data_IF_006666952478
#
_entry.id   IF_006666952478
#
_cell.length_a   1.000
_cell.length_b   1.000
_cell.length_c   1.000
_cell.angle_alpha   90.00
_cell.angle_beta   90.00
_cell.angle_gamma   90.00
#
_symmetry.space_group_name_H-M   'P 1'
#
loop_
_entity.id
_entity.type
_entity.pdbx_description
1 polymer ?
#
# COMPACT_ATOMS: atom_id res chain seq x y z
N UNK A 1 -12.80 -11.82 5.85
CA UNK A 1 -12.34 -10.35 5.78
C UNK A 1 -10.45 -10.98 6.37
N UNK A 2 -9.76 -10.68 5.73
CA UNK A 2 -7.77 -10.61 5.32
C UNK A 2 -7.68 -9.65 6.70
N UNK A 3 -6.59 -10.65 6.97
CA UNK A 3 -5.55 -9.95 8.37
C UNK A 3 -4.14 -9.64 7.05
N UNK A 4 -4.26 -8.56 7.67
CA UNK A 4 -2.73 -7.79 7.16
C UNK A 4 -2.04 -7.37 8.86
N UNK A 5 -0.35 -7.74 8.10
CA UNK A 5 0.49 -6.56 9.13
C UNK A 5 1.35 -5.89 8.38
N UNK A 6 1.84 -5.09 8.53
CA UNK A 6 2.66 -4.12 8.01
C UNK A 6 3.65 -3.51 8.78
N UNK A 7 4.73 -3.84 8.18
CA UNK A 7 6.11 -3.30 9.23
C UNK A 7 7.15 -3.44 8.29
N UNK A 8 8.26 -2.78 8.74
CA UNK A 8 9.85 -2.94 8.34
C UNK A 8 9.92 -4.46 8.50
N UNK A 9 10.51 -5.25 7.94
CA UNK A 9 10.98 -6.61 7.82
C UNK A 9 11.89 -6.93 8.83
N UNK A 10 12.91 -5.47 8.52
CA UNK A 10 14.05 -5.80 9.50
C UNK A 10 13.95 -5.24 10.62
N UNK A 11 13.04 -4.74 11.66
CA UNK A 11 12.99 -4.57 12.75
C UNK A 11 12.71 -5.62 13.61
N UNK A 12 14.12 -5.46 14.26
CA UNK A 12 14.58 -6.47 15.08
C UNK A 12 13.33 -6.61 16.46
N UNK A 13 13.85 -7.53 17.23
CA UNK A 13 12.96 -7.63 18.80
C UNK A 13 13.74 -6.47 19.62
N UNK A 14 13.10 -6.26 20.58
CA UNK A 14 13.40 -5.32 21.45
C UNK A 14 12.85 -4.94 22.75
N UNK A 15 13.00 -4.64 23.63
CA UNK A 15 12.91 -4.39 24.92
C UNK A 15 11.38 -4.54 25.99
N UNK A 16 10.84 -3.85 24.99
CA UNK A 16 9.07 -3.39 25.39
C UNK A 16 8.18 -4.83 24.95
N UNK A 17 8.70 -6.01 24.47
CA UNK A 17 8.16 -7.25 24.33
C UNK A 17 7.79 -7.14 22.79
N UNK A 18 8.14 -6.53 22.16
CA UNK A 18 8.29 -6.88 20.57
C UNK A 18 9.08 -7.72 19.87
N UNK A 19 8.22 -8.93 19.69
CA UNK A 19 9.71 -10.10 19.21
C UNK A 19 10.39 -10.28 17.75
N UNK A 20 10.32 -8.58 17.05
CA UNK A 20 10.73 -8.52 15.87
C UNK A 20 9.54 -8.35 14.90
N UNK A 21 9.79 -8.29 12.90
CA UNK A 21 8.83 -8.27 12.57
C UNK A 21 8.44 -9.58 11.65
N UNK A 22 9.41 -10.56 11.70
CA UNK A 22 9.41 -11.96 11.09
C UNK A 22 8.80 -12.52 11.51
N UNK A 23 9.17 -12.50 13.20
CA UNK A 23 8.81 -13.43 14.36
C UNK A 23 7.28 -13.06 14.48
N UNK A 24 6.83 -12.16 14.45
CA UNK A 24 5.32 -11.20 14.68
C UNK A 24 4.74 -12.40 13.42
N UNK A 25 4.92 -12.00 12.23
CA UNK A 25 3.98 -12.61 11.16
C UNK A 25 4.32 -13.95 11.06
N UNK A 26 4.84 -15.07 11.96
CA UNK A 26 5.24 -16.27 11.94
C UNK A 26 4.34 -16.82 12.74
N UNK A 27 3.75 -16.04 14.21
CA UNK A 27 3.65 -16.61 14.99
C UNK A 27 2.03 -15.81 14.81
N UNK A 28 1.52 -15.01 14.00
CA UNK A 28 0.09 -14.52 14.12
C UNK A 28 -0.14 -15.24 12.60
N UNK A 29 0.43 -15.06 11.71
CA UNK A 29 -0.11 -16.41 9.88
C UNK A 29 -0.76 -15.46 9.78
N UNK A 30 -1.07 -14.19 9.33
CA UNK A 30 -1.86 -12.85 8.71
C UNK A 30 -1.71 -13.64 7.29
N UNK A 31 -3.38 -13.45 6.62
CA UNK A 31 -2.77 -13.31 4.96
C UNK A 31 -2.57 -12.90 4.16
N UNK A 32 -1.99 -11.60 4.58
CA UNK A 32 -1.37 -10.81 4.18
C UNK A 32 0.07 -10.58 4.85
N UNK A 33 1.55 -10.14 4.72
CA UNK A 33 2.44 -8.98 5.26
C UNK A 33 2.65 -8.19 4.38
N UNK A 34 2.85 -6.42 4.33
CA UNK A 34 3.07 -5.76 3.80
C UNK A 34 4.46 -5.35 4.42
N UNK A 35 5.65 -5.27 3.41
CA UNK A 35 7.04 -4.86 3.75
C UNK A 35 7.05 -3.35 3.04
N UNK A 36 7.19 -2.69 4.47
CA UNK A 36 7.61 -1.29 4.06
C UNK A 36 9.27 -0.93 4.35
N UNK A 37 10.02 -0.06 3.85
CA UNK A 37 11.27 0.16 4.41
C UNK A 37 11.93 0.88 5.41
N UNK A 38 11.09 1.26 6.36
CA UNK A 38 10.51 2.54 7.21
C UNK A 38 11.92 2.03 8.08
N UNK A 39 12.11 3.47 8.50
CA UNK A 39 13.95 3.35 9.34
C UNK A 39 12.94 3.77 11.07
N UNK A 40 13.97 3.06 11.83
CA UNK A 40 12.82 3.69 13.70
C UNK A 40 12.60 4.82 13.96
N UNK A 41 13.34 5.73 13.24
CA UNK A 41 13.40 7.36 13.88
C UNK A 41 12.18 7.88 12.77
N UNK A 42 11.28 7.03 11.67
CA UNK A 42 10.39 7.51 11.41
C UNK A 42 8.81 7.70 12.06
N UNK A 43 8.04 8.73 11.72
CA UNK A 43 6.95 8.44 12.50
C UNK A 43 5.97 7.78 11.74
N UNK A 44 5.91 7.91 9.96
CA UNK A 44 5.15 7.33 9.53
C UNK A 44 5.88 7.20 8.38
N UNK A 45 5.01 5.98 7.71
CA UNK A 45 5.88 5.71 6.22
C UNK A 45 5.98 7.01 5.47
N UNK A 46 6.91 7.44 4.45
CA UNK A 46 6.92 8.81 3.60
C UNK A 46 7.98 8.17 2.00
N UNK A 47 8.11 6.99 2.19
CA UNK A 47 8.55 6.62 0.75
C UNK A 47 8.61 5.12 0.68
N UNK A 48 8.40 4.14 -0.55
CA UNK A 48 8.44 2.91 -1.09
C UNK A 48 9.84 2.57 -0.96
N UNK A 49 9.73 0.99 -1.58
CA UNK A 49 11.33 0.61 -1.56
C UNK A 49 11.96 1.18 -2.70
N UNK A 50 12.99 1.88 -2.65
CA UNK A 50 14.07 1.55 -3.59
C UNK A 50 14.49 0.43 -4.65
N UNK A 51 13.96 0.00 -5.54
CA UNK A 51 14.47 -1.62 -6.11
C UNK A 51 15.50 -0.63 -7.37
N UNK A 52 15.07 0.36 -7.79
CA UNK A 52 16.92 0.43 -8.39
C UNK A 52 18.21 0.24 -7.99
N UNK A 53 18.22 0.33 -6.51
CA UNK A 53 19.30 -0.74 -5.79
C UNK A 53 19.42 -2.09 -5.25
N UNK A 54 20.60 -2.78 -4.83
CA UNK A 54 20.21 -3.84 -4.78
C UNK A 54 19.85 -4.09 -3.38
N UNK A 55 18.26 -4.68 -2.71
CA UNK A 55 18.09 -5.08 -1.46
C UNK A 55 18.53 -6.08 -1.07
N UNK A 56 19.18 -6.40 -0.50
CA UNK A 56 20.59 -7.67 -0.07
C UNK A 56 19.74 -8.35 0.86
N UNK A 57 18.64 -8.10 1.54
CA UNK A 57 17.92 -8.81 2.42
C UNK A 57 16.55 -8.66 2.17
N UNK A 58 16.04 -8.36 1.57
CA UNK A 58 14.75 -8.04 1.27
C UNK A 58 13.90 -9.57 0.34
N UNK A 59 15.02 -10.28 -0.27
CA UNK A 59 14.59 -11.61 -1.07
C UNK A 59 14.35 -12.38 0.43
N UNK A 60 15.28 -12.44 0.66
CA UNK A 60 15.06 -13.80 2.36
C UNK A 60 13.84 -13.13 2.89
N UNK A 61 13.72 -11.69 3.28
CA UNK A 61 12.51 -11.53 4.33
C UNK A 61 11.29 -11.50 3.47
N UNK A 62 10.98 -11.07 2.42
CA UNK A 62 9.52 -11.58 1.87
C UNK A 62 9.79 -13.55 1.83
N UNK A 63 10.45 -14.47 1.19
CA UNK A 63 10.44 -15.60 1.26
C UNK A 63 10.05 -16.04 2.79
N UNK A 64 10.40 -15.52 3.90
CA UNK A 64 10.51 -15.74 5.31
C UNK A 64 8.83 -15.66 5.71
N UNK A 65 8.41 -14.43 5.29
CA UNK A 65 6.79 -14.52 5.18
C UNK A 65 5.92 -15.55 4.33
N UNK A 66 6.75 -15.81 3.19
CA UNK A 66 5.81 -16.55 2.21
C UNK A 66 6.00 -18.36 3.09
N UNK A 67 6.89 -18.80 3.54
CA UNK A 67 7.20 -19.56 4.15
C UNK A 67 6.04 -19.82 6.01
N UNK A 68 5.68 -18.40 6.25
CA UNK A 68 4.94 -18.06 7.38
C UNK A 68 3.42 -18.09 6.55
N UNK A 69 2.79 -18.66 5.08
CA UNK A 69 2.04 -18.68 4.81
C UNK A 69 1.16 -17.10 4.36
N UNK A 70 1.86 -16.21 4.46
CA UNK A 70 1.20 -15.33 4.06
C UNK A 70 1.48 -14.56 2.71
N UNK A 71 0.43 -13.91 2.03
CA UNK A 71 1.03 -12.64 0.68
C UNK A 71 1.51 -12.19 1.09
N UNK A 72 3.12 -11.85 0.13
CA UNK A 72 3.06 -10.42 0.73
C UNK A 72 3.36 -9.24 -0.20
N UNK A 73 3.03 -8.20 0.17
CA UNK A 73 2.74 -6.84 -0.59
C UNK A 73 4.18 -6.27 -0.44
N UNK A 74 4.60 -5.08 -1.44
CA UNK A 74 6.02 -4.31 -0.93
C UNK A 74 4.80 -2.94 -1.12
N UNK A 75 5.55 -1.80 -0.07
CA UNK A 75 5.20 -0.78 -0.24
C UNK A 75 5.98 -0.01 -1.09
N UNK A 76 5.51 1.00 -2.06
CA UNK A 76 6.27 1.11 -3.34
C UNK A 76 5.60 2.76 -3.60
N UNK A 77 6.79 3.27 -4.27
CA UNK A 77 6.44 4.63 -5.19
C UNK A 77 5.68 4.28 -6.40
N UNK A 78 5.10 4.94 -6.90
CA UNK A 78 4.53 4.71 -8.30
C UNK A 78 5.55 4.37 -9.52
N UNK A 79 6.49 3.99 -9.66
CA UNK A 79 7.87 4.21 -10.31
C UNK A 79 7.55 2.80 -11.39
N UNK A 80 6.91 2.56 -12.63
CA UNK A 80 7.11 2.12 -13.11
C UNK A 80 8.25 0.55 -13.15
N UNK A 81 9.21 1.18 -13.47
CA UNK A 81 10.42 0.98 -14.10
C UNK A 81 10.60 -0.52 -12.63
N UNK A 82 10.03 0.11 -11.54
CA UNK A 82 10.50 -0.98 -10.45
C UNK A 82 9.52 -1.81 -10.45
N UNK A 83 8.52 -1.94 -10.53
CA UNK A 83 7.51 -3.34 -10.71
C UNK A 83 8.02 -4.72 -11.36
N UNK A 84 8.95 -4.62 -11.99
CA UNK A 84 9.64 -5.76 -12.79
C UNK A 84 10.59 -6.57 -11.48
N UNK A 85 11.20 -5.61 -11.11
CA UNK A 85 12.56 -5.93 -9.65
C UNK A 85 11.38 -6.35 -8.50
N UNK A 86 10.27 -5.98 -8.26
CA UNK A 86 9.34 -6.44 -6.94
C UNK A 86 9.20 -7.78 -7.41
N UNK A 87 8.34 -7.95 -8.72
CA UNK A 87 8.13 -9.21 -8.80
C UNK A 87 9.38 -10.25 -8.93
N UNK A 88 10.48 -9.80 -9.20
CA UNK A 88 11.81 -10.81 -9.20
C UNK A 88 12.65 -10.92 -7.64
N UNK A 89 11.76 -9.76 -6.77
CA UNK A 89 12.26 -10.00 -5.02
C UNK A 89 10.98 -11.35 -4.81
N UNK A 90 10.23 -11.41 -5.86
CA UNK A 90 9.32 -12.71 -5.16
C UNK A 90 8.04 -12.11 -4.03
N UNK A 91 7.98 -10.81 -4.68
CA UNK A 91 6.44 -10.12 -3.86
C UNK A 91 5.13 -10.51 -4.79
N UNK A 92 4.08 -10.41 -4.38
CA UNK A 92 3.12 -10.76 -4.81
C UNK A 92 2.15 -9.95 -4.87
N UNK A 93 2.17 -8.82 -4.33
CA UNK A 93 1.56 -7.65 -4.70
C UNK A 93 2.44 -6.55 -4.24
N UNK A 94 2.10 -5.18 -4.90
CA UNK A 94 2.65 -4.12 -5.14
C UNK A 94 1.80 -3.30 -3.90
N UNK A 95 1.55 -2.67 -2.57
CA UNK A 95 1.07 -1.39 -2.28
C UNK A 95 1.81 0.13 -2.60
N UNK A 96 1.33 1.20 -3.56
CA UNK A 96 1.12 2.39 -3.96
C UNK A 96 1.39 3.02 -2.60
N UNK A 97 2.84 4.12 -2.76
CA UNK A 97 2.32 5.23 -1.52
C UNK A 97 1.69 6.05 -2.19
N UNK A 98 0.33 7.19 -1.59
CA UNK A 98 -0.25 7.50 -2.27
C UNK A 98 -0.25 8.93 -1.76
N UNK A 99 0.39 9.38 -0.31
CA UNK A 99 0.64 10.79 0.26
C UNK A 99 1.09 11.62 -0.54
N UNK A 100 2.02 11.25 -2.00
CA UNK A 100 2.16 12.69 -2.58
C UNK A 100 1.16 13.13 -3.30
N UNK A 101 0.10 12.28 -4.02
CA UNK A 101 -0.94 12.56 -4.40
C UNK A 101 -1.90 13.05 -3.68
N UNK A 102 -2.47 12.47 -2.11
CA UNK A 102 -2.87 12.75 -1.73
C UNK A 102 -2.62 14.65 -1.05
N UNK A 103 -1.66 14.74 -1.03
CA UNK A 103 -0.97 16.29 -0.38
C UNK A 103 -1.45 17.22 -2.13
N UNK A 104 -1.29 16.82 -2.88
CA UNK A 104 -1.51 17.65 -4.13
C UNK A 104 -2.99 18.04 -4.42
N UNK A 105 -3.56 16.61 -4.44
CA UNK A 105 -5.45 16.95 -4.31
C UNK A 105 -5.68 17.92 -3.29
N UNK A 106 -5.58 17.71 -1.83
CA UNK A 106 -5.55 18.44 -0.80
C UNK A 106 -4.99 19.84 -1.51
N UNK A 107 -3.99 20.11 -1.92
CA UNK A 107 -3.15 21.55 -1.93
C UNK A 107 -3.95 22.23 -3.45
N UNK A 108 -4.24 21.76 -4.47
CA UNK A 108 -4.67 22.27 -5.87
C UNK A 108 -6.34 21.55 -6.47
N UNK A 109 -6.64 20.59 -5.81
CA UNK A 109 -7.91 19.60 -5.75
C UNK A 109 -7.59 19.18 -6.93
N UNK A 110 -8.64 18.15 -7.62
CA UNK A 110 -8.59 17.25 -8.47
C UNK A 110 -8.31 17.25 -9.59
N UNK A 111 -8.80 18.76 -10.15
CA UNK A 111 -8.37 18.51 -11.99
C UNK A 111 -7.49 19.36 -11.86
N UNK A 112 -6.68 19.77 -10.76
CA UNK A 112 -4.75 20.43 -11.42
C UNK A 112 -4.29 19.60 -11.92
N UNK A 113 -3.29 19.71 -12.85
CA UNK A 113 -2.55 19.24 -13.69
C UNK A 113 -1.43 18.39 -12.88
N UNK A 114 -1.33 19.17 -11.68
CA UNK A 114 -0.09 17.99 -11.01
C UNK A 114 -0.79 17.31 -10.30
N UNK A 115 -2.05 17.47 -10.02
CA UNK A 115 -2.39 16.08 -9.52
C UNK A 115 -2.85 14.89 -10.55
N UNK A 116 -3.55 15.19 -11.45
CA UNK A 116 -3.85 14.37 -12.65
C UNK A 116 -2.63 13.95 -13.19
N UNK A 117 -1.52 14.41 -12.94
CA UNK A 117 -0.19 14.21 -13.59
C UNK A 117 0.75 12.89 -12.49
N UNK A 118 0.41 13.13 -11.30
CA UNK A 118 0.81 12.60 -9.98
C UNK A 118 -0.23 11.16 -10.32
N UNK A 119 -1.52 10.99 -10.42
CA UNK A 119 -2.46 9.95 -10.54
C UNK A 119 -1.93 9.06 -11.94
N UNK A 120 -1.87 9.91 -12.70
CA UNK A 120 -1.19 9.41 -14.24
C UNK A 120 0.34 8.76 -13.76
N UNK A 121 1.32 8.61 -12.77
CA UNK A 121 1.88 7.61 -12.54
C UNK A 121 1.86 6.27 -11.76
N UNK A 122 0.21 6.37 -10.77
CA UNK A 122 -0.35 5.35 -10.52
C UNK A 122 -0.77 4.50 -11.35
N UNK A 123 -1.33 5.03 -12.65
CA UNK A 123 -1.87 4.09 -13.49
C UNK A 123 -0.50 3.54 -14.37
N UNK A 124 0.26 4.05 -14.92
CA UNK A 124 1.67 3.69 -15.75
C UNK A 124 2.06 2.61 -14.59
N UNK A 125 2.17 2.64 -13.35
CA UNK A 125 2.87 1.40 -12.62
C UNK A 125 2.09 0.55 -12.25
N UNK A 126 0.83 0.73 -11.97
CA UNK A 126 -0.10 -0.33 -12.07
C UNK A 126 -0.02 -1.04 -12.75
N UNK A 127 -0.40 -1.08 -14.23
CA UNK A 127 -0.05 -1.73 -15.67
C UNK A 127 1.36 -2.37 -15.67
N UNK A 128 2.17 -1.32 -15.89
CA UNK A 128 3.09 -2.45 -15.41
C UNK A 128 2.92 -3.44 -14.24
N UNK A 129 2.83 -3.22 -12.66
CA UNK A 129 2.80 -4.24 -12.03
C UNK A 129 1.87 -5.74 -12.45
N UNK A 130 0.60 -5.46 -13.08
CA UNK A 130 -0.19 -6.26 -13.30
C UNK A 130 0.81 -6.96 -14.52
N UNK A 131 1.61 -6.98 -15.67
CA UNK A 131 2.19 -7.11 -16.51
C UNK A 131 2.99 -8.05 -16.35
N UNK A 132 3.03 -8.07 -14.64
CA UNK A 132 4.35 -8.99 -14.19
C UNK A 132 3.83 -9.94 -13.46
N UNK A 133 2.62 -9.72 -13.58
CA UNK A 133 1.60 -10.42 -12.39
C UNK A 133 1.67 -10.20 -11.60
N UNK A 134 2.07 -8.74 -10.64
CA UNK A 134 1.98 -8.96 -9.52
C UNK A 134 0.43 -7.83 -9.19
N UNK A 135 -0.29 -8.14 -7.62
CA UNK A 135 -1.77 -7.61 -7.28
C UNK A 135 -1.44 -6.03 -7.19
N UNK A 136 -2.22 -5.47 -7.05
CA UNK A 136 -2.36 -3.41 -7.13
C UNK A 136 -2.93 -3.48 -5.77
N UNK A 137 -2.29 -2.34 -4.55
CA UNK A 137 -2.96 -1.94 -3.60
C UNK A 137 -2.64 -0.89 -3.45
N UNK A 138 -3.14 0.24 -2.89
CA UNK A 138 -2.83 1.62 -2.61
C UNK A 138 -3.64 2.05 -1.20
N UNK A 139 -2.45 2.81 -0.72
CA UNK A 139 -2.12 2.93 0.27
C UNK A 139 -1.73 4.57 1.43
N UNK A 140 -1.74 5.14 2.31
CA UNK A 140 -1.33 6.30 2.84
C UNK A 140 -1.95 7.38 2.24
N UNK A 141 -2.52 8.48 3.33
CA UNK A 141 -3.05 9.20 3.11
C UNK A 141 -4.31 9.63 2.28
N UNK A 142 -5.32 8.51 1.98
CA UNK A 142 -6.45 8.44 1.21
C UNK A 142 -7.33 8.77 2.26
N UNK A 143 -8.66 9.34 1.69
CA UNK A 143 -9.78 9.79 2.35
C UNK A 143 -10.98 9.61 1.49
N UNK A 144 -12.32 9.89 2.19
CA UNK A 144 -13.48 10.05 1.25
C UNK A 144 -13.77 10.81 0.19
N UNK A 145 -12.95 11.91 0.16
CA UNK A 145 -12.81 12.85 -1.00
C UNK A 145 -11.81 12.24 -2.25
N UNK A 146 -10.37 12.26 -1.90
CA UNK A 146 -9.48 11.70 -2.57
C UNK A 146 -8.86 10.64 -3.46
N UNK A 147 -10.13 9.19 -2.81
CA UNK A 147 -9.83 7.57 -3.28
C UNK A 147 -10.90 7.55 -4.15
N UNK A 148 -12.13 8.45 -4.40
CA UNK A 148 -12.79 8.16 -5.39
C UNK A 148 -12.25 8.25 -6.77
N UNK A 149 -10.99 8.38 -7.09
CA UNK A 149 -9.93 8.63 -8.33
C UNK A 149 -9.75 7.33 -8.43
N UNK A 150 -9.09 7.01 -7.65
CA UNK A 150 -8.84 5.32 -7.22
C UNK A 150 -9.48 4.62 -7.66
N UNK A 151 -10.68 4.63 -7.57
CA UNK A 151 -11.45 3.44 -7.90
C UNK A 151 -11.51 2.79 -9.30
N UNK A 152 -10.63 3.71 -10.47
CA UNK A 152 -10.54 3.84 -11.72
C UNK A 152 -9.31 3.04 -12.10
N UNK A 153 -8.21 2.94 -11.00
CA UNK A 153 -6.86 2.37 -10.91
C UNK A 153 -7.19 0.89 -11.35
N UNK A 154 -6.36 0.77 -13.25
CA UNK A 154 -5.75 -1.07 -13.35
C UNK A 154 -5.63 -1.70 -12.07
N UNK A 155 -6.59 -2.49 -11.86
CA UNK A 155 -6.28 -4.17 -11.11
C UNK A 155 -6.38 -3.69 -9.84
N UNK A 156 -6.43 -2.56 -9.05
CA UNK A 156 -6.62 -2.00 -7.57
C UNK A 156 -8.12 -3.22 -7.07
N UNK A 157 -6.86 -4.16 -6.10
CA UNK A 157 -7.74 -4.77 -5.21
C UNK A 157 -7.73 -4.39 -3.75
N UNK A 158 -7.08 -3.73 -3.44
CA UNK A 158 -7.32 -3.62 -1.75
C UNK A 158 -7.00 -1.57 -1.52
N UNK A 159 -7.23 -0.82 -0.97
CA UNK A 159 -7.11 0.35 -0.11
C UNK A 159 -6.78 0.32 1.09
N UNK A 160 -5.99 0.41 1.70
CA UNK A 160 -5.28 0.89 3.11
C UNK A 160 -5.71 2.19 3.60
N UNK A 161 -6.62 2.24 4.40
CA UNK A 161 -6.91 3.50 4.98
C UNK A 161 -6.99 3.47 6.53
N UNK A 162 -5.46 4.49 7.02
CA UNK A 162 -5.33 4.62 8.32
C UNK A 162 -5.69 5.64 9.41
N UNK A 163 -5.25 6.91 9.14
CA UNK A 163 -5.31 8.04 9.62
C UNK A 163 -7.06 8.39 9.52
N UNK A 164 -7.58 9.08 8.39
CA UNK A 164 -8.62 9.38 7.54
C UNK A 164 -9.83 8.31 8.34
N UNK A 165 -9.80 7.04 8.30
CA UNK A 165 -11.15 6.49 8.77
C UNK A 165 -11.34 6.71 9.94
N UNK A 166 -10.30 7.07 10.98
CA UNK A 166 -10.35 7.46 12.50
C UNK A 166 -10.91 8.76 12.61
N UNK A 167 -10.22 9.58 11.88
CA UNK A 167 -10.58 10.89 12.00
C UNK A 167 -12.11 10.74 11.70
N UNK A 168 -12.23 10.36 10.62
CA UNK A 168 -13.59 10.72 9.83
C UNK A 168 -14.71 10.19 10.91
N UNK A 169 -14.56 8.39 11.56
CA UNK A 169 -15.63 8.05 12.37
C UNK A 169 -15.59 8.37 13.50
N UNK A 170 -15.00 9.73 13.98
CA UNK A 170 -15.35 10.06 14.88
C UNK A 170 -16.11 11.34 14.97
N UNK A 171 -15.96 12.07 13.79
CA UNK A 171 -17.29 12.67 13.29
C UNK A 171 -18.26 11.62 13.64
N UNK A 172 -18.72 10.92 12.57
CA UNK A 172 -19.90 10.37 11.69
C UNK A 172 -20.22 8.74 12.05
N UNK A 173 -19.00 8.53 13.55
CA UNK A 173 -19.37 7.14 13.60
C UNK A 173 -19.00 5.89 13.00
N UNK A 174 -18.26 5.26 13.64
CA UNK A 174 -17.22 3.80 12.80
C UNK A 174 -17.60 2.81 11.65
N UNK A 175 -19.53 2.34 12.27
CA UNK A 175 -19.61 1.26 11.24
C UNK A 175 -20.12 2.71 10.04
N UNK A 176 -20.60 4.00 10.19
CA UNK A 176 -21.06 4.46 8.81
C UNK A 176 -19.71 5.10 8.00
N UNK A 177 -18.67 5.34 8.41
CA UNK A 177 -17.40 5.85 8.29
C UNK A 177 -16.94 4.67 7.12
N UNK A 178 -16.88 3.44 7.97
CA UNK A 178 -16.84 2.19 6.95
C UNK A 178 -17.61 1.74 5.95
N UNK A 179 -18.94 1.94 5.98
CA UNK A 179 -19.99 1.76 4.89
C UNK A 179 -19.86 2.58 3.64
N UNK A 180 -19.19 3.81 4.01
CA UNK A 180 -18.65 4.99 3.22
C UNK A 180 -17.80 4.41 2.30
N UNK A 181 -16.76 4.31 3.08
CA UNK A 181 -15.35 3.90 1.77
C UNK A 181 -15.46 2.54 1.06
N UNK A 182 -16.45 1.44 1.57
CA UNK A 182 -16.76 -0.13 1.08
C UNK A 182 -17.51 0.79 -0.19
N UNK A 183 -18.54 1.38 0.03
CA UNK A 183 -19.05 2.53 -0.75
C UNK A 183 -18.71 2.65 -1.58
N UNK A 184 -17.46 3.23 -1.73
CA UNK A 184 -16.49 4.17 -2.84
C UNK A 184 -16.38 3.61 -3.65
N UNK A 185 -15.33 2.25 -2.94
CA UNK A 185 -14.48 1.12 -3.83
C UNK A 185 -15.40 0.24 -4.45
N UNK A 186 -16.68 0.03 -4.12
CA UNK A 186 -17.53 -0.83 -4.96
C UNK A 186 -18.39 0.11 -6.19
N UNK A 187 -18.05 1.52 -5.51
CA UNK A 187 -19.01 2.10 -6.75
C UNK A 187 -18.78 1.74 -8.33
N UNK A 188 -19.72 2.13 -9.08
CA UNK A 188 -19.47 1.87 -10.60
C UNK A 188 -17.83 2.25 -11.14
N UNK A 189 -17.34 0.74 -11.14
CA UNK A 189 -16.08 0.67 -12.48
C UNK A 189 -16.37 1.94 -13.85
N UNK A 190 -15.24 3.09 -13.46
CA UNK A 190 -15.79 3.56 -15.12
C UNK A 190 -15.49 2.72 -16.15
N UNK A 191 -16.61 2.02 -16.45
CA UNK A 191 -16.10 1.24 -17.57
C UNK A 191 -15.46 1.28 -19.18
N UNK A 192 -14.15 0.64 -19.23
CA UNK A 192 -13.67 0.89 -20.12
C UNK A 192 -14.37 0.92 -21.44
N UNK A 193 -13.91 2.40 -21.67
CA UNK A 193 -14.55 2.62 -23.38
C UNK A 193 -13.63 2.65 -24.09
#
# INVERSE_FOLDING_TARGET
IEFNIEGNPQAAANNTGYPGFIELVAAAQPTQATLVPDSDDQLTSDHGWDLSVEQSRLRADISQCKQAGARVSLFMDPIAEHMAAAADYGADRVEFYTGPYAHLYWQYGPDDARTQASYAAFVDAAEAALKVGLGVNAGHDLDQQNLPLFTGLPGLAEASIGHAIICEALASGFSKTIAAYVSILNGPKRNEQ
#
